data_IF_956517112872
#
_entry.id   IF_956517112872
#
_cell.length_a   1.000
_cell.length_b   1.000
_cell.length_c   1.000
_cell.angle_alpha   90.00
_cell.angle_beta   90.00
_cell.angle_gamma   90.00
#
_symmetry.space_group_name_H-M   'P 1'
#
loop_
_entity.id
_entity.type
_entity.pdbx_description
1 polymer ?
#
# COMPACT_ATOMS: atom_id res chain seq x y z
N UNK A 1 45.20 52.95 24.87
CA UNK A 1 44.46 52.73 24.03
C UNK A 1 44.74 51.66 22.63
N UNK A 2 43.75 50.79 23.18
CA UNK A 2 43.59 49.47 21.70
C UNK A 2 42.16 48.75 22.58
N UNK A 3 41.40 49.10 21.44
CA UNK A 3 40.00 47.95 22.08
C UNK A 3 40.27 46.92 21.17
N UNK A 4 39.58 45.72 21.78
CA UNK A 4 40.03 44.49 20.94
C UNK A 4 38.58 44.66 20.40
N UNK A 5 38.26 44.29 19.05
CA UNK A 5 36.80 44.30 18.16
C UNK A 5 36.60 43.29 17.64
N UNK A 6 35.77 41.89 18.69
CA UNK A 6 35.11 41.11 18.15
C UNK A 6 34.48 41.26 16.92
N UNK A 7 34.66 40.01 15.72
CA UNK A 7 33.91 39.62 14.88
C UNK A 7 32.98 38.77 15.05
N UNK A 8 31.94 39.09 14.59
CA UNK A 8 30.58 38.23 14.92
C UNK A 8 30.44 37.70 13.23
N UNK A 9 30.78 36.36 13.01
CA UNK A 9 30.50 35.54 11.83
C UNK A 9 28.92 36.42 11.59
N UNK A 10 28.23 36.76 10.49
CA UNK A 10 27.28 36.57 10.23
C UNK A 10 26.53 35.59 9.77
N UNK A 11 25.76 34.85 9.64
CA UNK A 11 24.79 33.56 8.98
C UNK A 11 24.28 34.24 7.24
N UNK A 12 24.50 33.14 6.71
CA UNK A 12 24.52 33.93 5.05
C UNK A 12 23.14 33.80 5.18
N UNK A 13 22.27 35.22 4.71
CA UNK A 13 21.16 35.24 4.18
C UNK A 13 20.67 34.28 3.20
N UNK A 14 19.47 33.12 3.65
CA UNK A 14 18.99 32.93 2.52
C UNK A 14 17.97 33.12 0.98
N UNK A 15 18.83 33.35 0.03
CA UNK A 15 18.27 34.15 -1.35
C UNK A 15 17.03 33.38 -1.28
N UNK A 16 15.85 34.43 -1.23
CA UNK A 16 14.31 33.58 -1.76
C UNK A 16 14.66 33.58 -3.16
N UNK A 17 14.91 32.85 -3.93
CA UNK A 17 14.12 33.14 -5.40
C UNK A 17 12.82 31.75 -5.58
N UNK A 18 11.77 32.68 -5.96
CA UNK A 18 10.83 32.10 -6.17
C UNK A 18 10.80 32.11 -8.01
N UNK A 19 10.41 30.30 -8.17
CA UNK A 19 10.29 29.48 -8.79
C UNK A 19 8.62 29.70 -9.43
N UNK A 20 8.54 29.71 -10.38
CA UNK A 20 6.97 29.50 -10.67
C UNK A 20 6.75 27.92 -10.51
N UNK A 21 6.06 27.67 -9.57
CA UNK A 21 5.43 26.56 -9.63
C UNK A 21 4.01 26.11 -10.58
N UNK A 22 4.27 25.35 -11.58
CA UNK A 22 3.33 24.60 -12.02
C UNK A 22 3.18 23.10 -11.87
N UNK A 23 3.08 22.69 -11.06
CA UNK A 23 2.40 21.16 -10.90
C UNK A 23 1.04 21.35 -10.01
N UNK A 24 -0.05 21.13 -10.64
CA UNK A 24 -1.22 20.41 -10.14
C UNK A 24 -0.86 19.09 -9.95
N UNK A 25 -1.29 18.14 -8.49
CA UNK A 25 -1.04 17.17 -8.57
C UNK A 25 -2.04 16.47 -9.45
N UNK A 26 -1.36 14.91 -9.95
CA UNK A 26 -1.53 14.49 -10.77
C UNK A 26 -3.42 13.65 -10.51
N UNK A 27 -4.38 14.02 -11.21
CA UNK A 27 -5.78 12.82 -11.06
C UNK A 27 -5.12 11.56 -11.88
N UNK A 28 -6.40 11.30 -10.71
CA UNK A 28 -6.32 9.67 -11.18
C UNK A 28 -7.58 9.67 -12.10
N UNK A 29 -7.79 9.00 -13.15
CA UNK A 29 -9.02 8.60 -13.76
C UNK A 29 -9.47 7.10 -14.28
N UNK A 30 -10.84 6.72 -14.06
CA UNK A 30 -11.02 5.62 -13.83
C UNK A 30 -12.07 5.08 -15.01
N UNK A 31 -11.66 4.81 -15.93
CA UNK A 31 -12.76 3.94 -16.88
C UNK A 31 -13.08 2.81 -16.63
N UNK A 32 -14.65 2.15 -15.85
CA UNK A 32 -15.13 0.88 -16.05
C UNK A 32 -15.78 0.29 -17.05
N UNK A 33 -15.29 -0.74 -17.40
CA UNK A 33 -16.11 -1.17 -18.87
C UNK A 33 -16.97 -2.62 -18.06
N UNK A 34 -18.11 -2.45 -18.66
CA UNK A 34 -19.10 -3.70 -17.69
C UNK A 34 -18.70 -4.85 -18.80
N UNK A 35 -18.43 -6.02 -18.71
CA UNK A 35 -18.19 -7.32 -19.33
C UNK A 35 -19.34 -7.90 -19.48
N UNK A 36 -20.28 -7.33 -20.21
CA UNK A 36 -22.00 -7.80 -20.73
C UNK A 36 -21.07 -8.38 -22.10
N UNK A 37 -21.20 -9.86 -21.90
CA UNK A 37 -21.28 -10.41 -23.43
C UNK A 37 -21.23 -12.37 -23.33
N UNK A 38 -21.54 -12.54 -24.68
CA UNK A 38 -21.85 -14.19 -24.69
C UNK A 38 -20.73 -14.75 -25.05
N UNK A 39 -20.43 -15.66 -24.56
CA UNK A 39 -19.50 -16.82 -24.85
C UNK A 39 -18.61 -16.38 -26.43
N UNK A 40 -17.62 -16.26 -26.68
CA UNK A 40 -16.67 -16.70 -27.81
C UNK A 40 -16.61 -17.80 -27.84
N UNK A 41 -16.67 -18.40 -29.05
CA UNK A 41 -16.26 -19.69 -29.63
C UNK A 41 -15.26 -20.17 -28.81
N UNK A 42 -14.85 -21.27 -28.48
CA UNK A 42 -13.60 -22.28 -28.37
C UNK A 42 -12.87 -22.22 -29.32
N UNK A 43 -11.44 -21.85 -29.57
CA UNK A 43 -10.94 -22.16 -30.05
C UNK A 43 -9.83 -23.45 -30.62
N UNK A 44 -10.51 -24.05 -32.08
CA UNK A 44 -9.52 -25.30 -32.51
C UNK A 44 -8.20 -25.72 -31.86
N UNK A 45 -8.23 -26.79 -31.15
CA UNK A 45 -7.18 -27.17 -30.98
C UNK A 45 -6.18 -27.07 -28.91
N UNK A 46 -7.19 -26.38 -28.48
CA UNK A 46 -7.06 -26.25 -27.10
C UNK A 46 -7.60 -27.46 -26.15
N UNK A 47 -6.48 -28.65 -25.90
CA UNK A 47 -6.69 -29.61 -25.30
C UNK A 47 -6.84 -29.63 -23.44
N UNK A 48 -7.97 -28.83 -23.16
CA UNK A 48 -7.77 -29.25 -21.62
C UNK A 48 -9.62 -29.01 -21.41
N UNK A 49 -9.82 -29.70 -20.84
CA UNK A 49 -11.28 -30.20 -20.16
C UNK A 49 -11.56 -29.65 -19.21
N UNK A 50 -11.61 -27.93 -19.45
CA UNK A 50 -12.38 -26.92 -18.75
C UNK A 50 -12.37 -25.49 -20.07
N UNK A 51 -13.92 -24.97 -19.78
CA UNK A 51 -14.48 -24.32 -20.50
C UNK A 51 -13.47 -22.96 -20.49
N UNK A 52 -13.04 -22.66 -21.48
CA UNK A 52 -12.53 -21.03 -21.78
C UNK A 52 -13.53 -19.91 -22.47
N UNK A 53 -13.06 -18.80 -21.70
CA UNK A 53 -14.12 -17.48 -22.11
C UNK A 53 -13.22 -16.56 -22.77
N UNK A 54 -12.73 -15.84 -23.64
CA UNK A 54 -12.12 -15.08 -24.17
C UNK A 54 -12.91 -13.88 -24.40
N UNK A 55 -12.84 -12.87 -23.38
CA UNK A 55 -13.62 -11.45 -23.29
C UNK A 55 -12.88 -10.50 -23.96
N UNK A 56 -13.33 -9.91 -25.33
CA UNK A 56 -12.63 -8.89 -26.16
C UNK A 56 -13.18 -7.74 -25.81
N UNK A 57 -11.91 -6.53 -25.16
CA UNK A 57 -12.30 -5.49 -25.54
C UNK A 57 -11.39 -4.93 -26.24
N UNK A 58 -12.32 -4.08 -26.76
CA UNK A 58 -11.68 -3.70 -28.03
C UNK A 58 -10.88 -1.90 -28.06
N UNK A 59 -9.82 -1.84 -28.51
CA UNK A 59 -9.10 -0.38 -28.63
C UNK A 59 -10.03 1.08 -28.78
N UNK A 60 -9.04 1.77 -28.29
CA UNK A 60 -9.63 3.20 -27.98
C UNK A 60 -11.00 3.57 -27.66
N UNK A 61 -11.53 2.77 -26.87
CA UNK A 61 -12.71 3.36 -26.47
C UNK A 61 -12.80 3.96 -24.79
N UNK A 62 -11.52 4.51 -24.29
CA UNK A 62 -11.43 4.76 -23.33
C UNK A 62 -9.97 5.89 -22.77
N UNK A 63 -9.67 6.40 -23.79
CA UNK A 63 -8.37 7.08 -23.77
C UNK A 63 -6.86 6.09 -23.27
N UNK A 64 -5.71 6.50 -22.38
CA UNK A 64 -4.23 5.93 -22.22
C UNK A 64 -4.88 5.84 -20.92
N UNK A 65 -4.14 4.29 -20.22
CA UNK A 65 -4.15 3.81 -18.79
C UNK A 65 -2.60 3.21 -18.58
N UNK A 66 -2.63 3.41 -17.19
CA UNK A 66 -1.37 2.47 -17.12
C UNK A 66 -1.54 1.26 -16.01
N UNK A 67 -2.80 1.18 -15.77
CA UNK A 67 -3.20 -0.04 -14.94
C UNK A 67 -4.56 -0.87 -14.92
N UNK A 68 -4.75 -2.08 -15.03
CA UNK A 68 -5.87 -2.36 -14.88
C UNK A 68 -6.07 -3.11 -13.74
N UNK A 69 -7.58 -3.24 -13.54
CA UNK A 69 -7.87 -4.25 -12.21
C UNK A 69 -9.45 -5.11 -12.83
N UNK A 70 -9.66 -6.13 -12.38
CA UNK A 70 -10.69 -6.81 -12.27
C UNK A 70 -12.09 -6.52 -10.96
N UNK A 71 -13.24 -6.70 -11.16
CA UNK A 71 -14.21 -5.89 -10.31
C UNK A 71 -15.25 -7.15 -10.35
N UNK A 72 -15.89 -7.26 -9.69
CA UNK A 72 -17.09 -8.67 -9.58
C UNK A 72 -18.71 -8.22 -8.31
N UNK A 73 -19.30 -8.63 -8.64
CA UNK A 73 -20.20 -8.92 -7.30
C UNK A 73 -19.83 -9.38 -5.79
N UNK A 74 -19.58 -8.40 -4.91
CA UNK A 74 -19.50 -8.96 -3.61
C UNK A 74 -19.70 -10.40 -3.10
N UNK A 75 -19.05 -11.10 -2.06
CA UNK A 75 -19.42 -12.30 -1.83
C UNK A 75 -19.56 -13.35 -3.02
N UNK A 76 -19.12 -13.06 -4.19
CA UNK A 76 -18.89 -14.31 -5.27
C UNK A 76 -17.74 -14.65 -5.42
N UNK A 77 -17.32 -15.81 -5.20
CA UNK A 77 -15.75 -16.41 -5.38
C UNK A 77 -15.70 -16.94 -6.68
N UNK A 78 -14.41 -16.58 -6.82
CA UNK A 78 -13.95 -17.50 -8.25
C UNK A 78 -13.79 -18.74 -7.36
N UNK A 79 -13.86 -19.90 -8.64
CA UNK A 79 -13.18 -21.39 -8.32
C UNK A 79 -12.08 -21.05 -8.34
N UNK A 80 -11.34 -22.50 -7.85
CA UNK A 80 -9.56 -22.70 -7.51
C UNK A 80 -8.74 -22.35 -8.29
N UNK A 81 -9.51 -22.91 -9.82
CA UNK A 81 -8.74 -22.89 -10.90
C UNK A 81 -9.37 -21.93 -12.40
N UNK A 82 -9.70 -20.18 -11.38
CA UNK A 82 -9.67 -19.13 -12.15
C UNK A 82 -8.65 -18.32 -12.67
N UNK A 83 -8.30 -18.27 -13.66
CA UNK A 83 -7.65 -17.20 -14.25
C UNK A 83 -7.71 -16.51 -15.65
N UNK A 84 -7.15 -15.38 -15.07
CA UNK A 84 -6.73 -14.57 -15.95
C UNK A 84 -5.80 -13.93 -16.41
N UNK A 85 -5.60 -13.83 -17.95
CA UNK A 85 -4.40 -12.92 -18.55
C UNK A 85 -5.29 -11.81 -19.49
N UNK A 86 -4.14 -10.98 -19.48
CA UNK A 86 -4.47 -9.49 -20.34
C UNK A 86 -3.17 -9.38 -21.50
N UNK A 87 -3.71 -8.92 -22.34
CA UNK A 87 -2.71 -8.17 -23.40
C UNK A 87 -3.11 -6.67 -23.69
N UNK A 88 -1.92 -6.03 -23.66
CA UNK A 88 -1.75 -4.38 -23.70
C UNK A 88 -1.64 -3.94 -25.18
N UNK A 89 -2.36 -3.16 -25.57
CA UNK A 89 -1.39 -2.17 -26.54
C UNK A 89 -1.07 -1.12 -26.67
N UNK A 90 -0.02 -0.93 -27.04
CA UNK A 90 0.91 -0.27 -26.45
C UNK A 90 2.13 0.07 -27.93
N UNK A 91 2.54 1.48 -28.13
CA UNK A 91 3.50 1.95 -29.23
C UNK A 91 3.16 1.37 -30.54
N UNK A 92 1.74 0.89 -30.66
CA UNK A 92 1.48 0.26 -32.65
C UNK A 92 1.20 -1.19 -32.07
N UNK A 93 1.63 -1.88 -30.94
CA UNK A 93 1.89 -3.45 -31.02
C UNK A 93 1.25 -3.73 -29.53
N UNK A 94 1.08 -5.06 -29.96
CA UNK A 94 0.09 -5.89 -28.54
C UNK A 94 1.15 -6.73 -27.97
N UNK A 95 1.00 -6.26 -26.82
CA UNK A 95 2.77 -7.41 -25.69
C UNK A 95 1.68 -8.74 -26.10
N UNK A 96 2.80 -9.78 -25.59
CA UNK A 96 2.24 -11.05 -24.88
C UNK A 96 1.18 -11.11 -23.73
N UNK A 97 0.52 -12.00 -23.73
CA UNK A 97 0.17 -12.24 -22.68
C UNK A 97 0.59 -12.29 -21.37
N UNK A 98 -0.22 -11.90 -20.41
CA UNK A 98 0.38 -11.62 -18.71
C UNK A 98 -0.71 -11.92 -17.95
N UNK A 99 -0.18 -12.62 -17.22
CA UNK A 99 -1.37 -12.94 -15.85
C UNK A 99 -1.99 -11.78 -15.01
N UNK A 100 -2.71 -12.14 -14.87
CA UNK A 100 -3.72 -10.49 -14.29
C UNK A 100 -4.19 -11.36 -12.59
N UNK A 101 -3.63 -10.89 -11.60
CA UNK A 101 -3.66 -11.31 -10.68
C UNK A 101 -5.44 -11.47 -9.98
N UNK A 102 -5.68 -12.42 -9.58
CA UNK A 102 -7.33 -12.65 -9.04
C UNK A 102 -7.48 -12.64 -7.55
N UNK A 103 -6.21 -12.86 -6.95
CA UNK A 103 -6.11 -13.13 -5.75
C UNK A 103 -6.30 -12.07 -4.58
N UNK A 104 -6.98 -10.74 -4.92
CA UNK A 104 -7.03 -9.72 -4.03
C UNK A 104 -7.98 -9.52 -2.57
N UNK A 105 -7.59 -8.72 -1.99
CA UNK A 105 -8.65 -8.61 -0.50
C UNK A 105 -9.96 -9.19 -0.98
N UNK A 106 -10.39 -10.39 -1.09
CA UNK A 106 -11.68 -10.26 -1.47
C UNK A 106 -12.91 -10.14 -1.17
N UNK A 107 -12.86 -9.50 0.62
CA UNK A 107 -13.99 -9.42 1.51
C UNK A 107 -13.36 -8.41 2.68
N UNK A 108 -12.69 -7.48 2.91
CA UNK A 108 -13.20 -6.69 4.07
C UNK A 108 -14.54 -6.09 4.18
N UNK A 109 -14.91 -5.86 5.51
CA UNK A 109 -16.49 -5.48 6.02
C UNK A 109 -16.79 -4.22 5.40
N UNK A 110 -15.80 -3.16 4.49
CA UNK A 110 -15.85 -2.03 4.02
C UNK A 110 -16.09 -2.07 2.72
N UNK A 111 -15.78 -3.16 1.81
CA UNK A 111 -15.88 -3.44 0.66
C UNK A 111 -17.39 -3.45 0.08
N UNK A 112 -17.48 -3.09 -1.11
CA UNK A 112 -18.91 -3.18 -1.26
C UNK A 112 -18.82 -4.13 -2.78
N UNK A 113 -17.63 -4.36 -3.13
CA UNK A 113 -17.38 -5.18 -4.49
C UNK A 113 -16.24 -6.02 -3.83
N UNK A 114 -16.12 -6.92 -4.63
CA UNK A 114 -15.08 -7.91 -4.52
C UNK A 114 -14.18 -7.63 -5.85
N UNK A 115 -12.41 -7.17 -5.07
CA UNK A 115 -11.96 -6.99 -6.70
C UNK A 115 -10.63 -7.79 -6.94
N UNK A 116 -9.40 -7.87 -7.85
CA UNK A 116 -8.41 -8.46 -8.24
C UNK A 116 -7.68 -7.78 -7.51
N UNK A 117 -6.56 -7.89 -7.94
CA UNK A 117 -4.75 -7.26 -7.50
C UNK A 117 -4.82 -5.89 -8.67
N UNK A 118 -4.07 -5.35 -8.71
CA UNK A 118 -4.32 -4.24 -9.90
C UNK A 118 -3.11 -4.77 -10.85
N UNK A 119 -2.78 -4.80 -11.98
CA UNK A 119 -1.96 -5.42 -12.71
C UNK A 119 -1.32 -3.54 -13.13
N UNK A 120 -0.31 -3.58 -13.00
CA UNK A 120 0.79 -2.07 -13.66
C UNK A 120 1.63 -2.36 -14.21
N UNK A 121 1.69 -1.61 -15.48
CA UNK A 121 2.33 -1.26 -16.68
C UNK A 121 2.75 -0.05 -17.39
N UNK A 122 3.43 -0.12 -18.10
CA UNK A 122 4.02 1.11 -19.17
C UNK A 122 2.30 1.18 -19.69
N UNK A 123 2.25 3.00 -20.27
CA UNK A 123 0.90 3.50 -20.91
C UNK A 123 0.50 2.32 -22.07
N UNK A 124 -0.60 2.48 -22.00
CA UNK A 124 -1.53 1.54 -23.14
C UNK A 124 -2.93 2.32 -23.45
N UNK A 125 -2.80 1.81 -24.55
CA UNK A 125 -4.43 2.40 -24.78
C UNK A 125 -5.42 1.20 -25.43
N UNK A 126 -5.21 0.29 -25.18
CA UNK A 126 -6.13 -0.79 -25.51
C UNK A 126 -5.95 -1.96 -24.12
N UNK A 127 -6.81 -2.97 -24.00
CA UNK A 127 -6.54 -3.88 -23.48
C UNK A 127 -7.39 -5.05 -23.82
N UNK A 128 -6.84 -6.56 -24.18
CA UNK A 128 -7.67 -7.43 -24.12
C UNK A 128 -7.48 -8.13 -23.02
N UNK A 129 -8.93 -9.61 -22.72
CA UNK A 129 -9.03 -9.90 -21.37
C UNK A 129 -9.22 -11.38 -21.64
N UNK A 130 -8.60 -12.30 -21.48
CA UNK A 130 -9.39 -13.86 -21.36
C UNK A 130 -9.43 -14.50 -19.79
N UNK A 131 -10.29 -14.88 -19.41
CA UNK A 131 -10.81 -15.34 -17.72
C UNK A 131 -10.96 -16.82 -18.78
N UNK A 132 -10.14 -18.00 -17.88
CA UNK A 132 -10.27 -19.35 -17.62
C UNK A 132 -11.37 -19.28 -16.44
N UNK A 133 -12.66 -20.74 -16.19
CA UNK A 133 -13.12 -20.67 -15.19
C UNK A 133 -13.19 -22.17 -15.32
N UNK A 134 -13.51 -23.05 -14.26
CA UNK A 134 -13.73 -24.20 -14.57
C UNK A 134 -15.20 -24.61 -14.68
N UNK A 135 -15.73 -23.88 -14.32
CA UNK A 135 -17.01 -23.97 -14.62
C UNK A 135 -17.65 -23.20 -15.81
N UNK A 136 -16.58 -22.49 -16.42
CA UNK A 136 -17.28 -21.78 -18.02
C UNK A 136 -17.87 -20.58 -17.86
N UNK A 137 -18.38 -20.41 -15.96
CA UNK A 137 -19.19 -19.05 -16.10
C UNK A 137 -18.47 -18.28 -15.72
N UNK A 138 -18.72 -16.85 -15.74
CA UNK A 138 -18.31 -15.44 -15.46
C UNK A 138 -19.12 -15.08 -14.12
N UNK A 139 -18.34 -14.56 -13.00
CA UNK A 139 -18.82 -13.82 -12.11
C UNK A 139 -19.90 -12.74 -12.56
N UNK A 140 -21.13 -12.80 -11.57
CA UNK A 140 -21.69 -12.03 -12.12
C UNK A 140 -21.43 -10.82 -11.69
N UNK A 141 -21.83 -9.46 -12.58
CA UNK A 141 -20.96 -8.21 -12.47
C UNK A 141 -20.04 -7.94 -12.40
N UNK A 142 -18.82 -8.79 -13.19
CA UNK A 142 -17.92 -8.65 -13.60
C UNK A 142 -17.58 -7.36 -14.85
N UNK A 143 -16.83 -6.52 -14.54
CA UNK A 143 -16.11 -5.44 -14.37
C UNK A 143 -14.32 -5.35 -14.80
N UNK A 144 -14.09 -4.76 -16.31
CA UNK A 144 -12.89 -4.66 -16.49
C UNK A 144 -12.62 -3.10 -16.14
N UNK A 145 -11.84 -2.60 -14.89
CA UNK A 145 -11.28 -1.20 -14.72
C UNK A 145 -10.37 -0.48 -15.32
N UNK A 146 -9.76 0.12 -16.33
CA UNK A 146 -8.51 1.35 -16.75
C UNK A 146 -8.36 2.22 -16.15
N UNK A 147 -7.14 2.38 -15.61
CA UNK A 147 -6.95 3.34 -14.77
C UNK A 147 -5.77 4.28 -15.03
N UNK A 148 -5.76 5.44 -15.12
CA UNK A 148 -4.84 6.82 -15.66
C UNK A 148 -4.45 6.80 -13.99
N UNK A 149 -3.44 6.48 -13.66
CA UNK A 149 -2.75 7.58 -12.39
C UNK A 149 -1.83 8.63 -12.45
N UNK A 150 -2.20 9.15 -13.76
CA UNK A 150 -1.00 10.30 -14.17
C UNK A 150 -1.93 11.48 -14.78
N UNK A 151 -3.48 11.43 -15.15
CA UNK A 151 -3.86 12.55 -15.87
C UNK A 151 -3.50 13.63 -15.44
N UNK A 152 -3.06 14.65 -16.04
CA UNK A 152 -3.15 16.05 -15.84
C UNK A 152 -4.23 16.30 -15.27
N UNK A 153 -4.47 17.32 -14.45
CA UNK A 153 -5.83 18.27 -14.59
C UNK A 153 -5.65 18.85 -15.21
N UNK A 154 -7.22 19.18 -15.98
CA UNK A 154 -7.43 20.65 -16.66
C UNK A 154 -7.09 21.44 -16.25
N UNK A 155 -6.40 22.79 -16.46
CA UNK A 155 -6.15 24.08 -16.30
C UNK A 155 -7.10 24.42 -15.35
N UNK A 156 -8.15 24.54 -14.12
CA UNK A 156 -8.78 25.42 -13.76
C UNK A 156 -8.41 26.52 -13.20
N UNK A 157 -8.12 27.80 -13.54
CA UNK A 157 -7.33 28.76 -13.25
C UNK A 157 -7.41 29.12 -11.59
N UNK A 158 -6.63 28.50 -10.88
CA UNK A 158 -6.94 29.70 -9.42
C UNK A 158 -5.50 30.16 -9.18
N UNK A 159 -4.82 31.39 -8.60
CA UNK A 159 -3.87 31.72 -8.03
C UNK A 159 -4.24 31.89 -7.32
N UNK A 160 -3.50 30.81 -6.19
CA UNK A 160 -3.47 30.80 -5.09
C UNK A 160 -2.10 30.15 -4.63
N UNK A 161 -0.92 31.10 -4.27
CA UNK A 161 0.53 30.95 -3.96
C UNK A 161 0.41 30.08 -2.28
N UNK A 162 0.80 28.94 -2.17
CA UNK A 162 1.02 29.00 -1.05
C UNK A 162 2.75 28.50 -0.48
N UNK A 163 2.96 29.34 0.41
CA UNK A 163 4.47 29.08 0.88
C UNK A 163 4.69 27.90 1.23
N UNK A 164 5.28 26.82 0.77
CA UNK A 164 5.74 25.70 1.40
C UNK A 164 7.17 26.13 1.76
N UNK A 165 7.29 26.00 2.97
CA UNK A 165 8.94 26.09 3.99
C UNK A 165 9.32 24.75 3.83
N UNK A 166 10.00 24.27 3.41
CA UNK A 166 10.66 22.89 3.30
C UNK A 166 12.14 23.62 4.81
N UNK A 167 11.20 23.02 6.16
CA UNK A 167 12.77 23.04 6.74
C UNK A 167 13.23 22.16 6.74
N UNK A 168 14.66 22.40 6.48
CA UNK A 168 15.63 20.97 6.01
C UNK A 168 15.94 20.18 7.63
N UNK A 169 15.62 19.22 7.79
CA UNK A 169 15.49 17.94 8.74
C UNK A 169 17.17 18.13 9.54
N UNK A 170 17.29 19.37 10.05
CA UNK A 170 18.34 19.18 10.99
C UNK A 170 18.05 17.82 11.94
N UNK A 171 19.12 17.12 12.00
CA UNK A 171 19.12 16.53 13.53
C UNK A 171 19.41 17.11 14.19
N UNK A 172 18.42 17.40 14.71
CA UNK A 172 18.45 17.66 16.84
C UNK A 172 18.66 16.56 17.45
N UNK A 173 19.51 15.99 18.09
CA UNK A 173 19.71 14.98 18.62
C UNK A 173 19.59 15.82 19.92
N UNK A 174 17.96 15.43 20.38
CA UNK A 174 17.04 15.37 21.31
C UNK A 174 17.74 14.52 22.58
N UNK A 175 18.66 14.95 23.40
CA UNK A 175 18.43 14.57 25.05
C UNK A 175 17.07 14.34 25.69
N UNK A 176 16.72 13.09 25.37
CA UNK A 176 15.43 12.80 25.72
C UNK A 176 14.44 12.37 25.03
N UNK A 177 14.61 11.68 23.67
CA UNK A 177 14.05 10.47 22.86
C UNK A 177 13.94 9.26 23.39
N UNK A 178 12.29 9.10 23.16
CA UNK A 178 12.16 7.68 23.68
C UNK A 178 12.55 6.72 22.53
N UNK A 179 12.97 5.69 22.98
CA UNK A 179 13.50 4.63 22.97
C UNK A 179 12.39 4.82 21.17
N UNK A 180 11.00 4.72 20.96
CA UNK A 180 9.68 4.30 20.24
C UNK A 180 10.80 6.20 18.95
N UNK A 181 10.59 7.30 19.54
CA UNK A 181 11.13 8.26 18.78
C UNK A 181 12.18 7.76 17.67
N UNK A 182 13.13 6.87 18.14
CA UNK A 182 14.38 6.77 17.73
C UNK A 182 14.67 5.38 16.22
N UNK A 183 13.61 4.74 16.60
CA UNK A 183 13.04 4.17 15.42
C UNK A 183 12.36 4.81 14.34
N UNK A 184 11.51 5.55 14.52
CA UNK A 184 10.58 6.43 13.41
C UNK A 184 11.68 6.25 11.95
N UNK A 185 11.06 5.85 10.94
CA UNK A 185 11.45 5.35 9.49
C UNK A 185 11.08 6.49 9.43
N UNK A 186 11.70 7.16 7.57
CA UNK A 186 11.36 7.80 6.73
C UNK A 186 10.05 7.44 6.46
N UNK A 187 8.83 8.21 6.37
CA UNK A 187 7.70 7.77 5.67
C UNK A 187 7.17 8.44 4.78
N UNK A 188 7.14 8.71 3.38
CA UNK A 188 6.24 9.42 2.53
C UNK A 188 5.67 9.40 2.91
N UNK A 189 4.96 10.92 2.66
CA UNK A 189 3.51 11.04 3.22
C UNK A 189 2.49 11.18 2.40
N UNK A 190 0.84 11.07 2.29
CA UNK A 190 -0.08 10.99 1.36
C UNK A 190 -0.12 11.91 0.19
N UNK A 191 0.95 13.14 0.26
CA UNK A 191 1.43 14.29 -0.60
C UNK A 191 2.31 13.69 -1.85
N UNK A 192 3.31 13.13 -0.53
CA UNK A 192 4.83 12.63 -1.40
C UNK A 192 4.26 11.81 -3.11
N UNK A 193 3.25 11.02 -2.89
CA UNK A 193 2.85 9.90 -3.79
C UNK A 193 1.67 10.24 -4.28
N UNK A 194 1.16 11.47 -3.97
CA UNK A 194 0.59 12.20 -5.02
C UNK A 194 -1.48 12.18 -4.35
N UNK A 195 -2.17 11.44 -3.13
CA UNK A 195 -2.74 11.34 -2.98
C UNK A 195 -4.54 12.13 -2.95
N UNK A 196 -5.67 11.51 -3.68
CA UNK A 196 -6.59 12.68 -3.84
C UNK A 196 -7.05 12.57 -2.77
N UNK A 197 -7.00 13.63 -1.90
CA UNK A 197 -7.49 13.99 -0.35
C UNK A 197 -9.34 14.02 -0.81
N UNK A 198 -9.65 14.38 -1.94
CA UNK A 198 -10.90 14.34 -1.78
C UNK A 198 -11.84 13.01 -2.32
N UNK A 199 -11.03 11.95 -2.57
CA UNK A 199 -11.61 10.47 -2.09
C UNK A 199 -11.89 10.37 -1.03
N UNK A 200 -11.22 10.54 -0.04
CA UNK A 200 -11.38 9.96 1.25
C UNK A 200 -12.37 10.19 2.15
N UNK A 201 -12.64 9.50 3.14
CA UNK A 201 -14.16 9.60 3.62
C UNK A 201 -13.42 10.79 4.76
N UNK A 202 -14.17 11.68 4.83
CA UNK A 202 -13.75 12.57 6.15
C UNK A 202 -14.31 11.92 7.61
N UNK A 203 -15.26 11.08 7.46
CA UNK A 203 -15.69 9.96 8.66
C UNK A 203 -14.43 8.80 8.84
N UNK A 204 -13.75 9.04 8.70
CA UNK A 204 -12.39 7.68 9.06
C UNK A 204 -12.11 7.56 10.58
N UNK A 205 -12.72 6.42 10.92
CA UNK A 205 -13.09 6.22 12.04
C UNK A 205 -11.33 5.83 12.94
N UNK A 206 -11.62 6.37 14.46
CA UNK A 206 -10.28 5.91 15.42
C UNK A 206 -10.77 5.01 15.89
N UNK A 207 -9.57 4.29 16.29
CA UNK A 207 -9.63 3.06 17.68
C UNK A 207 -8.53 3.50 18.90
N UNK A 208 -9.15 2.51 19.82
CA UNK A 208 -8.21 2.64 21.21
C UNK A 208 -6.69 2.27 21.15
N UNK A 209 -6.83 1.35 20.50
CA UNK A 209 -5.09 0.63 20.49
C UNK A 209 -4.59 -0.45 19.63
N UNK A 210 -3.91 -0.57 19.19
CA UNK A 210 -2.92 -1.45 18.33
C UNK A 210 -2.68 -2.99 19.21
N UNK A 211 -2.91 -4.13 18.72
CA UNK A 211 -2.63 -5.16 19.45
C UNK A 211 -1.74 -5.82 18.55
N UNK A 212 -2.00 -6.39 17.38
CA UNK A 212 -1.39 -7.41 16.38
C UNK A 212 -1.30 -6.13 14.94
N UNK A 213 -0.29 -6.39 14.47
CA UNK A 213 0.61 -5.67 13.05
C UNK A 213 -0.06 -6.93 12.55
N UNK A 214 -0.65 -7.09 11.12
CA UNK A 214 -1.13 -7.59 10.18
C UNK A 214 -0.24 -7.21 8.69
N UNK A 215 0.60 -8.11 8.40
CA UNK A 215 1.38 -7.62 6.93
C UNK A 215 0.81 -8.67 5.95
N UNK A 216 0.79 -7.92 4.52
CA UNK A 216 -0.11 -8.07 3.79
C UNK A 216 0.76 -8.08 2.16
N UNK A 217 0.48 -8.54 1.18
CA UNK A 217 0.60 -8.20 -0.22
C UNK A 217 -0.43 -7.21 -0.71
N UNK A 218 -0.05 -6.49 -1.77
CA UNK A 218 -1.26 -5.64 -2.88
C UNK A 218 -1.82 -6.49 -3.64
N UNK A 219 -1.25 -7.58 -4.40
CA UNK A 219 -1.08 -8.58 -5.06
C UNK A 219 -1.30 -7.86 -6.38
N UNK A 220 -0.38 -6.84 -6.88
CA UNK A 220 -0.24 -6.29 -8.05
C UNK A 220 1.25 -7.03 -8.41
N UNK A 221 1.64 -7.08 -9.87
CA UNK A 221 3.03 -7.60 -10.16
C UNK A 221 3.74 -6.93 -9.79
N UNK A 222 5.56 -7.62 -9.83
CA UNK A 222 7.05 -7.20 -9.20
C UNK A 222 7.21 -6.04 -10.23
N UNK A 223 7.17 -6.19 -11.50
CA UNK A 223 8.19 -5.49 -12.11
C UNK A 223 8.06 -3.59 -12.33
N UNK A 224 7.62 -3.24 -11.97
CA UNK A 224 7.77 -1.75 -11.60
C UNK A 224 8.87 -1.19 -11.14
N UNK A 225 9.27 0.23 -11.52
CA UNK A 225 10.55 0.79 -11.22
C UNK A 225 10.20 1.25 -10.04
N UNK A 226 11.89 2.23 -9.60
CA UNK A 226 11.20 3.27 -8.56
C UNK A 226 10.45 4.32 -8.64
N UNK A 227 10.47 4.60 -9.93
CA UNK A 227 9.78 6.31 -10.14
C UNK A 227 8.15 5.96 -10.60
N UNK A 228 7.59 4.11 -10.82
CA UNK A 228 6.48 4.05 -10.55
C UNK A 228 5.73 3.72 -9.07
N UNK A 229 6.32 3.93 -8.19
CA UNK A 229 5.68 3.64 -6.72
C UNK A 229 4.64 5.04 -6.68
N UNK A 230 4.63 5.96 -7.01
CA UNK A 230 3.40 6.77 -7.05
C UNK A 230 1.99 6.84 -7.75
N UNK A 231 2.59 6.67 -8.68
CA UNK A 231 1.67 6.48 -9.94
C UNK A 231 0.61 4.50 -9.06
N UNK A 232 1.65 4.14 -9.05
CA UNK A 232 1.22 2.59 -8.61
C UNK A 232 0.63 2.74 -7.47
N UNK A 233 0.98 3.85 -6.47
CA UNK A 233 -0.16 4.13 -5.40
C UNK A 233 -1.09 4.44 -5.82
N UNK A 234 -1.59 5.33 -6.12
CA UNK A 234 -2.79 6.38 -7.03
C UNK A 234 -3.47 5.54 -7.73
N UNK A 235 -3.03 4.35 -8.53
CA UNK A 235 -3.64 3.14 -8.85
C UNK A 235 -4.79 2.11 -7.85
N UNK A 236 -4.04 2.14 -7.57
CA UNK A 236 -4.34 0.80 -5.98
C UNK A 236 -5.70 1.44 -5.37
N UNK A 237 -4.88 3.04 -4.48
CA UNK A 237 -5.92 3.57 -4.35
C UNK A 237 -7.33 4.05 -5.07
N UNK A 238 -7.33 4.65 -5.96
CA UNK A 238 -7.99 4.56 -7.02
C UNK A 238 -9.26 3.54 -6.96
N UNK A 239 -9.11 2.53 -6.93
CA UNK A 239 -9.45 0.82 -7.94
C UNK A 239 -10.00 0.75 -6.14
N UNK A 240 -9.14 0.60 -4.85
CA UNK A 240 -9.76 0.79 -4.10
C UNK A 240 -11.64 1.33 -3.61
N UNK A 241 -11.20 2.67 -3.98
CA UNK A 241 -12.46 3.51 -3.58
C UNK A 241 -13.32 3.29 -4.60
N UNK A 242 -13.28 3.66 -5.79
CA UNK A 242 -14.42 3.41 -6.50
C UNK A 242 -14.61 2.47 -7.25
N UNK A 243 -13.56 1.18 -6.87
CA UNK A 243 -14.76 0.40 -7.70
C UNK A 243 -14.64 -0.95 -6.17
N UNK A 244 -14.19 -1.23 -5.47
CA UNK A 244 -14.50 -1.35 -4.07
C UNK A 244 -15.33 -0.68 -3.14
N UNK A 245 -15.29 0.43 -2.91
CA UNK A 245 -15.89 1.03 -2.35
C UNK A 245 -15.23 1.64 -1.13
N UNK A 246 -14.55 1.34 -0.56
CA UNK A 246 -13.22 1.72 0.29
C UNK A 246 -13.80 3.46 0.79
N UNK A 247 -13.59 3.66 2.34
CA UNK A 247 -13.79 5.15 2.33
C UNK A 247 -12.26 5.36 2.18
N UNK A 248 -11.28 4.80 2.03
CA UNK A 248 -9.58 5.12 2.15
C UNK A 248 -8.97 3.84 1.90
N UNK A 249 -7.19 4.07 1.48
CA UNK A 249 -6.53 2.67 1.39
C UNK A 249 -6.75 1.79 2.40
N UNK A 250 -6.59 0.89 2.55
CA UNK A 250 -7.41 -0.29 3.11
C UNK A 250 -6.20 -0.66 4.31
N UNK A 251 -4.91 -0.23 3.78
CA UNK A 251 -3.93 -0.91 5.14
C UNK A 251 -3.27 1.01 5.58
N UNK A 252 -2.85 1.13 6.59
CA UNK A 252 -2.27 1.94 7.16
C UNK A 252 -0.94 2.53 6.45
N UNK A 253 0.46 1.69 6.12
CA UNK A 253 1.24 1.92 5.67
C UNK A 253 1.46 0.72 4.57
N UNK A 254 2.07 1.34 3.67
CA UNK A 254 2.41 0.72 2.41
C UNK A 254 4.14 0.65 2.15
N UNK A 255 4.49 -0.83 2.10
CA UNK A 255 6.27 -0.64 1.41
C UNK A 255 6.60 -1.25 0.12
N UNK A 256 7.41 -0.54 -0.90
CA UNK A 256 7.74 -0.36 -1.73
C UNK A 256 8.76 -2.08 -1.79
N UNK A 257 8.77 -2.38 -3.23
CA UNK A 257 10.57 -3.49 -3.59
C UNK A 257 11.74 -2.44 -2.81
N UNK A 258 11.66 -1.16 -2.91
CA UNK A 258 12.86 -0.76 -3.15
C UNK A 258 13.34 0.02 -1.62
N UNK A 259 12.47 -0.60 -0.35
CA UNK A 259 12.19 -0.01 1.09
C UNK A 259 11.55 1.25 1.12
N UNK A 260 11.37 1.29 0.55
CA UNK A 260 10.49 3.07 0.58
C UNK A 260 9.15 2.74 1.61
N UNK A 261 8.69 3.40 2.43
CA UNK A 261 7.66 2.82 3.10
C UNK A 261 6.67 4.34 2.96
N UNK A 262 5.37 4.30 2.55
CA UNK A 262 4.57 5.12 2.26
C UNK A 262 2.90 5.00 3.11
N UNK A 263 2.69 6.36 3.61
CA UNK A 263 1.22 5.90 4.54
C UNK A 263 0.38 6.01 3.76
N UNK A 264 -0.19 5.24 3.69
CA UNK A 264 -1.46 4.78 3.06
C UNK A 264 -2.91 4.95 3.39
N UNK A 265 -3.45 4.72 4.59
CA UNK A 265 -4.60 5.29 5.12
C UNK A 265 -4.38 6.28 6.16
N UNK A 266 -5.05 7.65 5.79
CA UNK A 266 -4.99 9.01 6.40
C UNK A 266 -5.02 9.12 7.73
N UNK A 267 -3.89 9.47 8.12
CA UNK A 267 -3.77 9.79 9.60
C UNK A 267 -2.97 8.80 9.88
N UNK A 268 -1.99 7.64 9.97
CA UNK A 268 -1.48 6.71 10.30
C UNK A 268 -0.18 6.99 10.51
N UNK A 269 0.68 7.80 9.87
CA UNK A 269 1.94 8.75 10.60
C UNK A 269 1.37 9.25 11.52
N UNK A 270 0.54 10.23 12.01
CA UNK A 270 0.20 11.14 12.99
C UNK A 270 -0.46 10.09 14.32
N UNK A 271 -0.89 9.04 14.45
CA UNK A 271 -1.74 8.11 14.98
C UNK A 271 -1.00 7.63 16.05
N UNK A 272 -0.93 7.51 17.29
CA UNK A 272 0.22 7.21 18.07
C UNK A 272 -0.99 6.81 19.64
N UNK A 273 -0.38 6.16 21.11
CA UNK A 273 -0.93 5.86 21.99
C UNK A 273 -1.43 7.65 22.87
N UNK A 274 -0.63 8.49 22.29
CA UNK A 274 -0.54 9.70 22.99
C UNK A 274 -1.49 11.00 22.24
N UNK A 275 -2.02 10.21 21.04
CA UNK A 275 -2.41 11.37 19.73
C UNK A 275 -4.46 10.88 19.78
N UNK A 276 -5.05 11.65 19.05
CA UNK A 276 -6.16 11.34 19.10
C UNK A 276 -6.52 11.79 17.58
N UNK A 277 -7.21 10.58 17.27
CA UNK A 277 -7.25 9.14 17.65
C UNK A 277 -5.86 8.84 17.89
N UNK A 278 -5.68 7.71 18.67
CA UNK A 278 -5.23 6.64 19.16
C UNK A 278 -4.16 6.15 18.14
N UNK A 279 -5.17 5.25 17.27
CA UNK A 279 -4.68 4.42 16.27
C UNK A 279 -6.11 5.07 15.10
N UNK A 280 -5.73 4.51 14.06
CA UNK A 280 -6.87 4.47 12.76
C UNK A 280 -7.39 3.10 12.89
N UNK A 281 -8.29 2.93 12.34
CA UNK A 281 -9.51 1.81 12.36
C UNK A 281 -9.06 1.75 10.35
N UNK A 282 -8.30 0.41 10.25
CA UNK A 282 -7.80 -0.17 9.02
C UNK A 282 -9.51 -0.78 7.98
N UNK A 283 -9.12 -0.97 6.90
CA UNK A 283 -10.46 -1.59 6.08
C UNK A 283 -9.23 -3.00 6.06
N UNK A 284 -8.23 -3.48 5.87
CA UNK A 284 -7.33 -4.79 5.70
C UNK A 284 -7.68 -5.96 6.24
N UNK A 285 -8.55 -6.32 7.26
CA UNK A 285 -8.74 -7.78 7.82
C UNK A 285 -9.87 -7.77 8.00
N UNK A 286 -10.79 -8.50 7.20
CA UNK A 286 -12.77 -8.13 7.68
C UNK A 286 -13.13 -8.90 9.07
N UNK A 287 -13.67 -8.17 10.08
CA UNK A 287 -13.68 -8.61 11.21
C UNK A 287 -12.37 -8.80 12.06
N UNK A 288 -11.28 -8.49 11.90
CA UNK A 288 -10.23 -8.27 12.16
C UNK A 288 -9.48 -6.55 12.42
N UNK A 289 -10.06 -5.75 12.15
CA UNK A 289 -9.50 -4.40 11.46
C UNK A 289 -9.10 -3.57 13.14
N UNK A 290 -10.28 -4.00 14.09
CA UNK A 290 -10.01 -3.14 15.08
C UNK A 290 -9.45 -3.90 15.69
N UNK A 291 -8.22 -3.14 16.39
CA UNK A 291 -7.21 -3.40 17.28
C UNK A 291 -5.99 -4.10 16.63
N UNK A 292 -5.88 -4.11 15.25
CA UNK A 292 -5.13 -4.42 14.24
C UNK A 292 -4.51 -3.28 13.59
N UNK A 293 -3.25 -3.40 13.30
CA UNK A 293 -2.83 -2.38 12.30
C UNK A 293 -1.87 -3.06 10.77
N UNK A 294 -2.43 -3.07 9.90
CA UNK A 294 -2.13 -3.25 8.54
C UNK A 294 -0.74 -2.67 8.19
N UNK A 295 -0.25 -3.37 7.62
CA UNK A 295 1.48 -3.32 6.57
C UNK A 295 1.48 -3.98 5.04
N UNK A 296 1.09 -3.51 4.12
CA UNK A 296 0.80 -4.01 2.82
C UNK A 296 2.40 -4.16 2.22
N UNK A 297 2.70 -4.82 1.09
CA UNK A 297 3.92 -5.08 0.52
C UNK A 297 3.67 -4.56 -0.82
N UNK A 298 4.20 -3.96 -1.41
CA UNK A 298 4.23 -3.76 -3.21
C UNK A 298 4.24 -4.43 -3.73
N UNK A 299 3.46 -5.50 -4.12
CA UNK A 299 3.49 -7.08 -5.45
C UNK A 299 2.54 -8.11 -5.19
N UNK A 300 3.34 -9.32 -5.42
CA UNK A 300 2.63 -10.49 -5.08
C UNK A 300 3.88 -11.29 -4.61
N UNK A 301 3.52 -12.20 -3.91
CA UNK A 301 4.56 -13.23 -3.17
C UNK A 301 3.86 -14.70 -3.13
N UNK A 302 3.02 -15.02 -3.77
CA UNK A 302 2.30 -16.40 -4.36
C UNK A 302 3.55 -17.34 -5.75
N UNK A 303 4.23 -17.76 -5.10
CA UNK A 303 5.21 -18.93 -6.19
C UNK A 303 4.23 -18.83 -7.26
N UNK A 304 5.07 -18.75 -8.60
CA UNK A 304 4.39 -19.37 -9.77
C UNK A 304 5.22 -20.39 -10.60
N UNK A 305 4.82 -20.94 -11.70
CA UNK A 305 5.64 -22.15 -12.26
C UNK A 305 6.99 -21.24 -12.44
N UNK A 306 7.03 -19.98 -13.06
CA UNK A 306 8.70 -19.51 -13.29
C UNK A 306 9.20 -19.34 -11.93
N UNK A 307 8.70 -19.70 -10.78
CA UNK A 307 9.36 -19.94 -9.01
C UNK A 307 9.34 -19.11 -8.19
N UNK A 308 10.18 -18.72 -7.26
CA UNK A 308 9.69 -18.35 -5.89
C UNK A 308 9.61 -16.91 -6.27
N UNK A 309 8.66 -16.45 -5.55
CA UNK A 309 8.65 -14.66 -5.38
C UNK A 309 8.48 -14.28 -4.18
N UNK A 310 9.68 -14.64 -4.30
CA UNK A 310 10.35 -13.90 -2.07
C UNK A 310 10.60 -12.63 -2.64
N UNK A 311 10.25 -11.58 -1.59
CA UNK A 311 10.59 -10.34 -1.05
C UNK A 311 12.10 -9.91 -1.56
N UNK A 312 12.28 -8.78 -1.98
CA UNK A 312 13.88 -8.49 -2.26
C UNK A 312 14.47 -7.61 -0.36
N UNK A 313 15.71 -7.77 -0.20
CA UNK A 313 16.02 -7.69 1.40
C UNK A 313 15.39 -6.30 1.81
N UNK A 314 15.71 -5.11 0.31
CA UNK A 314 15.11 -3.47 0.91
C UNK A 314 13.85 -3.52 1.14
N UNK A 315 12.73 -4.55 0.91
CA UNK A 315 11.51 -4.36 1.06
C UNK A 315 11.20 -5.29 2.77
N UNK A 316 11.90 -6.33 2.96
CA UNK A 316 12.46 -6.33 4.23
C UNK A 316 12.76 -5.53 5.36
N UNK A 317 13.68 -4.96 4.48
CA UNK A 317 14.09 -3.91 5.58
C UNK A 317 13.02 -2.79 6.24
N UNK A 318 12.67 -2.32 5.00
CA UNK A 318 10.88 -1.71 4.98
C UNK A 318 10.19 -1.87 5.90
N UNK A 319 9.30 -2.90 5.66
CA UNK A 319 8.61 -3.53 6.91
C UNK A 319 9.28 -3.49 7.87
N UNK A 320 10.52 -4.44 8.45
CA UNK A 320 10.94 -4.22 9.90
C UNK A 320 10.84 -3.30 10.48
N UNK A 321 11.18 -1.62 9.97
CA UNK A 321 11.55 -0.62 10.47
C UNK A 321 10.23 -0.27 10.69
N UNK A 322 9.05 0.02 9.93
CA UNK A 322 7.58 0.47 10.53
C UNK A 322 7.15 -0.55 11.30
N UNK A 323 7.22 -1.87 11.23
CA UNK A 323 6.68 -2.80 12.19
C UNK A 323 7.53 -2.68 13.80
N UNK A 324 8.77 -2.38 13.46
CA UNK A 324 9.57 -1.88 14.74
C UNK A 324 9.31 -0.63 15.91
N UNK A 325 8.76 0.76 14.85
CA UNK A 325 8.66 1.88 15.09
C UNK A 325 7.11 1.80 15.92
N UNK A 326 6.28 1.01 14.98
CA UNK A 326 4.73 1.19 15.58
C UNK A 326 4.64 0.13 16.90
N UNK A 327 5.74 -1.41 16.51
CA UNK A 327 5.91 -1.98 18.06
C UNK A 327 6.17 -1.72 18.94
N UNK A 328 7.45 -0.41 18.95
CA UNK A 328 8.06 0.48 20.28
C UNK A 328 6.48 1.18 20.86
N UNK A 329 5.99 1.75 19.79
CA UNK A 329 4.79 2.88 20.43
C UNK A 329 3.55 2.34 21.23
N UNK A 330 3.18 1.39 20.58
CA UNK A 330 2.02 0.23 21.22
C UNK A 330 2.61 -0.93 22.26
N UNK A 331 3.99 -0.73 22.40
CA UNK A 331 4.50 -1.68 23.66
C UNK A 331 4.04 -3.21 23.29
N UNK A 332 4.17 -3.75 21.58
CA UNK A 332 3.80 -4.58 21.45
C UNK A 332 5.66 -5.59 21.69
N UNK A 333 4.93 -6.88 21.75
CA UNK A 333 6.32 -7.91 21.87
C UNK A 333 6.22 -8.09 20.46
N UNK A 334 6.65 -8.39 19.33
CA UNK A 334 7.00 -8.75 17.82
C UNK A 334 7.10 -10.49 18.33
N UNK A 335 7.55 -10.87 19.10
CA UNK A 335 7.52 -12.29 19.09
C UNK A 335 6.62 -12.75 20.18
N UNK A 336 5.86 -12.03 20.73
CA UNK A 336 4.60 -12.59 21.45
C UNK A 336 3.52 -12.54 20.52
N UNK A 337 2.33 -13.18 21.55
CA UNK A 337 0.84 -13.49 20.91
C UNK A 337 -0.24 -12.14 21.36
N UNK A 338 -0.78 -11.99 20.64
CA UNK A 338 -1.89 -11.13 21.07
C UNK A 338 -3.19 -12.28 20.81
N UNK A 339 -4.55 -11.61 21.75
CA UNK A 339 -5.92 -12.15 21.36
C UNK A 339 -6.47 -10.42 20.99
N UNK A 340 -7.09 -11.20 19.61
CA UNK A 340 -7.97 -9.91 19.04
C UNK A 340 -9.64 -10.91 19.39
N UNK A 341 -10.20 -9.83 20.63
CA UNK A 341 -11.44 -10.20 21.40
C UNK A 341 -12.16 -8.42 21.18
N UNK A 342 -12.18 -7.55 20.34
CA UNK A 342 -12.82 -6.83 20.02
C UNK A 342 -13.54 -6.65 18.84
N UNK A 343 -13.70 -7.75 18.19
CA UNK A 343 -14.42 -7.49 16.72
C UNK A 343 -16.05 -8.14 16.77
N UNK A 344 -16.31 -8.82 18.10
CA UNK A 344 -17.32 -9.25 18.01
C UNK A 344 -17.81 -10.48 17.34
N UNK A 345 -16.81 -10.96 17.16
CA UNK A 345 -16.33 -12.62 16.62
C UNK A 345 -15.68 -13.25 18.05
N UNK A 346 -15.68 -15.10 17.75
CA UNK A 346 -14.68 -15.28 19.42
C UNK A 346 -13.38 -14.96 18.93
N UNK A 347 -12.76 -14.81 20.37
CA UNK A 347 -11.69 -14.25 20.22
C UNK A 347 -10.73 -15.11 19.85
N UNK A 348 -9.70 -14.59 19.41
CA UNK A 348 -8.91 -15.13 18.58
C UNK A 348 -7.30 -14.97 18.51
N UNK A 349 -6.67 -15.82 19.11
CA UNK A 349 -5.05 -15.54 19.76
C UNK A 349 -4.11 -15.56 18.20
N UNK A 350 -3.55 -14.83 17.88
CA UNK A 350 -2.65 -14.52 16.71
C UNK A 350 -1.33 -14.40 17.62
N UNK A 351 -0.01 -14.45 16.40
CA UNK A 351 1.04 -13.24 16.87
C UNK A 351 0.88 -12.21 16.83
N UNK A 352 2.02 -11.44 17.43
CA UNK A 352 1.70 -9.72 17.27
C UNK A 352 1.91 -9.60 16.17
N UNK A 353 2.89 -9.78 15.34
CA UNK A 353 3.28 -9.76 13.80
C UNK A 353 2.54 -10.94 13.40
N UNK A 354 1.58 -10.81 12.38
CA UNK A 354 0.86 -12.09 11.77
C UNK A 354 0.88 -11.69 10.05
N UNK A 355 -0.14 -12.67 9.09
CA UNK A 355 0.09 -12.58 8.27
C UNK A 355 -1.28 -12.57 7.88
N UNK A 356 -1.78 -11.92 7.04
CA UNK A 356 -3.38 -11.54 6.51
C UNK A 356 -3.97 -13.42 6.62
N UNK A 357 -3.43 -14.14 6.28
CA UNK A 357 -4.18 -15.61 6.60
C UNK A 357 -4.50 -16.24 8.06
N UNK A 358 -3.53 -15.68 9.06
CA UNK A 358 -3.85 -15.95 10.21
C UNK A 358 -4.83 -15.45 10.18
N UNK A 359 -5.24 -14.55 10.17
CA UNK A 359 -6.98 -13.84 10.74
C UNK A 359 -8.07 -13.99 9.73
N UNK A 360 -7.86 -14.34 8.48
CA UNK A 360 -8.80 -14.76 7.43
C UNK A 360 -8.21 -15.52 6.42
N UNK A 361 -9.53 -15.78 5.90
CA UNK A 361 -9.39 -17.26 4.77
C UNK A 361 -8.86 -16.81 3.94
N UNK A 362 -7.01 -16.03 3.33
CA UNK A 362 -7.54 -15.70 2.20
C UNK A 362 -5.41 -16.59 2.00
N UNK A 363 -5.22 -16.05 0.91
CA UNK A 363 -3.43 -16.42 0.19
C UNK A 363 -2.87 -15.55 0.92
N UNK A 364 -2.80 -14.02 0.99
CA UNK A 364 -2.11 -13.27 1.63
C UNK A 364 -1.21 -13.79 2.74
N UNK A 365 -0.33 -12.92 2.93
CA UNK A 365 0.69 -12.09 1.99
C UNK A 365 1.36 -12.84 1.39
N UNK A 366 0.96 -14.54 0.60
CA UNK A 366 2.14 -14.74 -0.50
C UNK A 366 2.40 -16.01 0.37
N UNK A 367 2.30 -16.79 -0.39
CA UNK A 367 3.53 -18.18 0.05
C UNK A 367 5.40 -18.01 0.87
N UNK A 368 5.51 -17.13 -0.23
CA UNK A 368 7.28 -16.66 0.23
C UNK A 368 7.21 -15.70 0.74
N UNK A 369 6.59 -14.59 1.15
CA UNK A 369 6.64 -13.91 2.36
C UNK A 369 5.91 -14.19 3.72
N UNK A 370 4.99 -15.03 3.73
CA UNK A 370 4.63 -15.70 4.99
C UNK A 370 5.32 -16.64 5.46
N UNK A 371 6.13 -17.19 4.37
CA UNK A 371 7.45 -18.48 5.25
C UNK A 371 8.49 -17.35 6.12
N UNK A 372 8.52 -16.27 5.68
CA UNK A 372 9.56 -14.98 6.26
C UNK A 372 8.94 -14.31 8.25
N UNK A 373 7.69 -14.68 8.11
CA UNK A 373 7.30 -14.39 8.82
C UNK A 373 8.49 -14.41 10.42
N UNK A 374 8.17 -15.75 10.69
CA UNK A 374 8.87 -15.93 12.15
C UNK A 374 10.50 -15.76 12.06
N UNK A 375 11.34 -15.34 10.90
CA UNK A 375 12.52 -14.70 11.06
C UNK A 375 11.94 -13.06 10.87
N UNK A 376 11.19 -12.24 10.24
CA UNK A 376 11.27 -10.92 10.64
C UNK A 376 10.63 -10.75 11.97
N UNK A 377 9.88 -11.20 12.76
CA UNK A 377 9.48 -11.29 14.32
C UNK A 377 10.65 -11.15 14.97
N UNK A 378 11.94 -12.27 14.77
CA UNK A 378 12.86 -12.07 15.22
C UNK A 378 13.90 -10.70 14.64
N UNK A 379 13.86 -9.61 14.03
CA UNK A 379 14.63 -8.85 12.97
C UNK A 379 14.01 -7.53 13.72
N UNK A 380 12.61 -7.36 13.68
CA UNK A 380 11.92 -6.41 14.62
C UNK A 380 12.38 -6.39 16.37
N UNK A 381 12.45 -7.28 16.94
CA UNK A 381 12.36 -7.64 18.34
C UNK A 381 13.61 -7.36 18.38
N UNK A 382 14.66 -7.84 17.18
CA UNK A 382 16.55 -7.26 17.68
C UNK A 382 16.12 -5.46 17.30
N UNK A 383 15.82 -5.37 16.41
CA UNK A 383 15.60 -3.77 16.13
C UNK A 383 15.08 -2.65 17.06
N UNK A 384 13.97 -3.29 17.92
CA UNK A 384 13.46 -3.02 18.63
C UNK A 384 14.55 -2.78 20.52
N UNK A 385 15.11 -3.79 20.28
CA UNK A 385 15.88 -4.03 21.49
C UNK A 385 17.03 -3.11 21.18
N UNK A 386 18.01 -2.98 20.10
CA UNK A 386 18.88 -2.45 19.94
C UNK A 386 18.33 -0.55 20.31
N UNK A 387 17.18 -0.32 19.96
CA UNK A 387 16.75 1.12 20.07
C UNK A 387 17.09 1.45 21.55
N UNK A 388 16.16 0.15 22.59
CA UNK A 388 16.31 0.58 24.13
C UNK A 388 17.57 0.81 24.58
N UNK A 389 18.56 -0.07 24.41
CA UNK A 389 20.13 -0.51 24.49
C UNK A 389 20.61 1.27 24.10
N UNK A 390 20.78 1.83 23.05
CA UNK A 390 21.11 2.89 22.52
C UNK A 390 20.45 4.08 23.28
N UNK A 391 19.22 3.94 23.88
CA UNK A 391 18.72 4.74 24.62
C UNK A 391 19.62 5.03 26.14
N UNK A 392 19.52 4.12 26.45
CA UNK A 392 20.00 3.95 28.28
C UNK A 392 21.55 4.43 28.15
N UNK A 393 21.97 4.10 26.99
CA UNK A 393 23.64 4.58 26.80
C UNK A 393 24.06 6.29 26.65
N UNK A 394 23.00 7.43 26.70
CA UNK A 394 22.74 8.68 26.80
C UNK A 394 23.51 9.43 27.80
N UNK A 395 24.44 10.17 27.46
CA UNK A 395 25.31 10.74 28.39
C UNK A 395 24.56 11.43 29.88
N UNK A 396 25.11 11.05 30.92
CA UNK A 396 24.62 11.63 32.32
C UNK A 396 24.98 13.31 31.49
N UNK A 397 24.11 14.24 32.04
CA UNK A 397 24.60 15.81 32.08
C UNK A 397 25.37 15.59 33.36
N UNK A 398 26.75 16.43 32.91
CA UNK A 398 28.04 16.69 33.83
C UNK A 398 27.43 17.40 34.98
N UNK A 399 27.05 16.87 35.85
CA UNK A 399 26.73 17.72 37.49
C UNK A 399 27.59 18.75 37.72
N UNK A 400 27.22 19.47 37.46
CA UNK A 400 27.99 20.84 37.77
C UNK A 400 27.95 20.47 39.56
N UNK A 401 29.55 20.98 39.78
CA UNK A 401 29.93 20.82 41.03
C UNK A 401 29.67 21.92 41.71
N UNK A 402 28.89 22.56 42.34
CA UNK A 402 28.46 24.10 43.35
C UNK A 402 29.39 23.23 44.53
#
# INVERSE_FOLDING_TARGET
>A
MLAAAVLTAGQPAASDVAIPVADVAPTTEMTNVPLTGSAGEPRPGTTYGKAEREIRVERNATGTFRAVSLSWEKGVRLDLGAHATARFHRNGEWTAWQDIPLGGDQDSGEAKRTGSGVFFSDTADGAQLRLTTEKGELPRNLRLSLINPDKKPEASGSKGTQRLTMKPAAAVGTAGASAADRLEPVVHTRADWGADESKADPGLKGMDTVRAMVVHHTVNGNAYRPEDVPSLMRAIYTDKIENEGYGDFPYHFVVDRFGGIWEGRRGSIAASPSASPKAILGGHAAGYNTGTLGVATLGNFEPTEEGSAKPEPDMLNGVRDILAWKGAQYQLDPKGKAVLDFTGQKPKTVDVVSGHRDVYATLCPGEDLYALLPALRQQVADRMAQAQETAGIAPAEPRARR
#
